data_IF_942781545017
#
_entry.id   IF_942781545017
#
_cell.length_a   1.000
_cell.length_b   1.000
_cell.length_c   1.000
_cell.angle_alpha   90.00
_cell.angle_beta   90.00
_cell.angle_gamma   90.00
#
_symmetry.space_group_name_H-M   'P 1'
#
loop_
_entity.id
_entity.type
_entity.pdbx_description
1 polymer ?
#
# COMPACT_ATOMS: atom_id res chain seq x y z
N UNK A 1 26.61 -3.59 -16.80
CA UNK A 1 26.14 -1.68 -16.04
C UNK A 1 25.40 -2.38 -15.13
N UNK A 2 26.21 -2.81 -13.57
CA UNK A 2 25.86 -3.40 -12.13
C UNK A 2 24.40 -2.46 -12.00
N UNK A 3 23.09 -3.59 -11.71
CA UNK A 3 22.04 -3.48 -11.57
C UNK A 3 21.61 -3.55 -9.88
N UNK A 4 21.13 -3.24 -9.16
CA UNK A 4 20.35 -3.37 -7.62
C UNK A 4 18.95 -2.70 -7.71
N UNK A 5 17.92 -3.08 -6.90
CA UNK A 5 16.83 -2.69 -6.30
C UNK A 5 16.87 -2.50 -4.63
N UNK A 6 16.23 -0.77 -4.62
CA UNK A 6 15.80 -0.30 -3.70
C UNK A 6 14.25 -0.56 -3.36
N UNK A 7 13.72 -1.74 -2.41
CA UNK A 7 12.30 -1.77 -2.40
C UNK A 7 11.83 -0.81 -1.58
N UNK A 8 10.88 -0.21 -1.64
CA UNK A 8 10.41 0.54 -0.63
C UNK A 8 8.93 0.72 -0.33
N UNK A 9 9.21 0.93 1.62
CA UNK A 9 7.99 0.76 2.08
C UNK A 9 7.56 1.81 3.17
N UNK A 10 6.54 1.58 3.79
CA UNK A 10 6.21 2.84 4.56
C UNK A 10 6.71 2.50 5.92
N UNK A 11 6.96 1.57 6.29
CA UNK A 11 7.68 0.92 7.19
C UNK A 11 6.50 0.90 8.09
N UNK A 12 6.98 0.08 9.12
CA UNK A 12 6.39 -0.46 10.58
C UNK A 12 7.06 -0.19 12.15
N UNK A 13 6.78 0.14 13.24
CA UNK A 13 7.46 -0.15 14.33
C UNK A 13 7.43 -1.45 14.60
N UNK A 14 8.85 -1.53 15.00
CA UNK A 14 9.00 -2.65 15.53
C UNK A 14 8.48 -3.60 16.59
N UNK A 15 8.35 -2.66 17.40
CA UNK A 15 7.46 -2.95 18.73
C UNK A 15 6.84 -2.07 19.19
N UNK A 16 6.00 -2.34 20.56
CA UNK A 16 4.58 -1.20 21.06
C UNK A 16 5.57 -0.19 21.44
N UNK A 17 6.81 -0.45 21.88
CA UNK A 17 7.28 1.25 22.78
C UNK A 17 7.94 1.62 21.45
N UNK A 18 8.34 1.26 20.26
CA UNK A 18 8.62 2.00 19.10
C UNK A 18 7.41 2.82 18.33
N UNK A 19 6.28 3.06 18.53
CA UNK A 19 5.26 3.56 17.80
C UNK A 19 5.25 4.79 18.26
N UNK A 20 5.66 5.48 19.51
CA UNK A 20 5.55 7.17 19.69
C UNK A 20 6.85 7.66 19.13
N UNK A 21 7.85 7.35 18.49
CA UNK A 21 8.74 7.29 17.92
C UNK A 21 8.50 7.81 16.47
N UNK A 22 7.94 6.54 15.97
CA UNK A 22 7.55 6.12 14.69
C UNK A 22 6.24 7.17 13.87
N UNK A 23 5.50 7.82 14.86
CA UNK A 23 4.45 8.81 14.58
C UNK A 23 4.99 10.12 15.15
N UNK A 24 6.06 10.26 15.25
CA UNK A 24 6.43 11.27 15.60
C UNK A 24 7.66 11.77 14.06
N UNK A 25 7.89 10.66 13.23
CA UNK A 25 8.68 10.84 12.30
C UNK A 25 7.54 11.18 10.94
N UNK A 26 6.39 10.55 11.36
CA UNK A 26 5.49 10.61 10.27
C UNK A 26 5.31 11.89 9.68
N UNK A 27 5.25 12.41 11.36
CA UNK A 27 4.48 13.47 11.31
C UNK A 27 5.50 14.82 11.19
N UNK A 28 6.93 14.79 10.93
CA UNK A 28 8.17 15.43 10.45
C UNK A 28 8.52 15.69 11.73
N UNK A 29 8.60 14.80 12.67
CA UNK A 29 9.22 15.49 14.10
C UNK A 29 7.93 16.30 14.96
N UNK A 30 6.72 16.50 14.32
CA UNK A 30 5.90 17.40 15.25
C UNK A 30 5.07 16.20 16.72
N UNK A 31 5.29 16.61 17.69
CA UNK A 31 4.77 15.71 18.45
C UNK A 31 2.95 15.56 18.41
N UNK A 32 2.85 14.07 18.67
CA UNK A 32 1.38 13.23 19.05
C UNK A 32 0.69 13.72 20.12
N UNK A 33 -0.57 14.26 19.74
CA UNK A 33 -1.50 14.69 20.92
C UNK A 33 -1.23 13.64 21.61
N UNK A 34 -1.03 13.22 23.08
CA UNK A 34 -1.16 12.25 24.11
C UNK A 34 -2.88 11.29 23.67
N UNK A 35 -3.56 11.66 23.54
CA UNK A 35 -4.73 10.95 23.48
C UNK A 35 -4.45 10.33 21.74
N UNK A 36 -4.37 10.70 21.09
CA UNK A 36 -3.89 10.39 19.84
C UNK A 36 -3.32 9.33 19.90
N UNK A 37 -1.89 9.53 20.32
CA UNK A 37 -1.06 8.45 20.57
C UNK A 37 -1.39 7.01 21.34
N UNK A 38 -2.30 7.50 22.62
CA UNK A 38 -2.98 6.72 23.18
C UNK A 38 -3.83 5.49 22.43
N UNK A 39 -4.20 6.05 20.88
CA UNK A 39 -5.25 5.15 20.71
C UNK A 39 -4.75 4.60 19.54
N UNK A 40 -3.20 5.04 19.04
CA UNK A 40 -2.59 4.33 18.38
C UNK A 40 -2.52 3.50 18.47
N UNK A 41 -1.52 3.52 20.27
CA UNK A 41 -0.90 2.36 20.61
C UNK A 41 -1.64 1.24 21.22
N UNK A 42 -3.31 1.75 21.44
CA UNK A 42 -3.95 0.69 21.66
C UNK A 42 -4.27 -0.18 20.70
N UNK A 43 -4.68 0.28 19.32
CA UNK A 43 -4.48 -0.46 17.98
C UNK A 43 -3.91 -1.85 17.67
N UNK A 44 -2.17 -1.24 18.08
CA UNK A 44 -1.16 -2.14 17.84
C UNK A 44 -1.50 -3.42 18.84
N UNK A 45 -1.38 -3.02 20.33
CA UNK A 45 -1.80 -3.89 21.48
C UNK A 45 -2.67 -5.03 20.89
N UNK A 46 -4.46 -4.42 20.41
CA UNK A 46 -5.45 -5.21 19.90
C UNK A 46 -4.98 -6.30 19.21
N UNK A 47 -4.13 -5.82 18.25
CA UNK A 47 -3.34 -6.80 17.29
C UNK A 47 -2.42 -7.74 17.49
N UNK A 48 -2.40 -7.85 19.25
CA UNK A 48 -1.06 -8.86 20.13
C UNK A 48 0.45 -8.47 19.61
N UNK A 49 0.40 -7.30 19.10
CA UNK A 49 1.46 -6.64 19.00
C UNK A 49 2.03 -5.76 20.41
N UNK A 50 2.95 -6.38 21.09
CA UNK A 50 4.02 -6.03 21.64
C UNK A 50 5.38 -5.94 21.87
N UNK A 51 5.58 -7.08 21.59
CA UNK A 51 7.71 -7.09 21.57
C UNK A 51 8.24 -7.40 19.99
N UNK A 52 7.27 -7.26 19.35
CA UNK A 52 7.58 -7.78 18.10
C UNK A 52 6.43 -7.72 17.65
N UNK A 53 6.75 -7.25 16.04
CA UNK A 53 5.52 -6.92 14.94
C UNK A 53 5.76 -7.65 13.79
N UNK A 54 4.92 -8.25 13.09
CA UNK A 54 5.65 -9.33 11.92
C UNK A 54 5.04 -8.34 10.67
N UNK A 55 4.68 -7.07 10.87
CA UNK A 55 4.08 -6.98 9.59
C UNK A 55 5.31 -6.38 8.60
N UNK A 56 6.32 -5.85 9.25
CA UNK A 56 7.55 -5.55 8.44
C UNK A 56 7.90 -7.33 7.53
N UNK A 57 8.07 -8.07 8.29
CA UNK A 57 8.24 -9.64 7.61
C UNK A 57 7.73 -9.72 6.28
N UNK A 58 6.41 -9.51 6.18
CA UNK A 58 5.80 -9.62 4.72
C UNK A 58 6.64 -8.28 4.25
N UNK A 59 7.01 -7.43 4.19
CA UNK A 59 8.13 -6.75 3.40
C UNK A 59 9.15 -7.40 3.35
N UNK A 60 9.77 -7.51 4.62
CA UNK A 60 10.97 -8.82 3.89
C UNK A 60 10.96 -9.79 3.13
N UNK A 61 10.24 -10.21 3.28
CA UNK A 61 9.50 -11.68 2.44
C UNK A 61 9.70 -11.43 1.05
N UNK A 62 8.92 -10.29 0.96
CA UNK A 62 8.62 -9.93 -0.70
C UNK A 62 9.65 -9.80 -1.35
N UNK A 63 10.85 -8.82 -0.61
CA UNK A 63 11.85 -8.42 -0.69
C UNK A 63 13.11 -9.63 -1.25
N UNK A 64 13.07 -10.61 -0.01
CA UNK A 64 13.41 -11.58 -0.52
C UNK A 64 13.42 -12.59 -1.37
N UNK A 65 11.96 -12.47 -1.64
CA UNK A 65 11.30 -13.28 -3.06
C UNK A 65 11.22 -12.42 -4.25
N UNK A 66 11.55 -11.50 -4.17
CA UNK A 66 12.06 -10.65 -5.86
C UNK A 66 13.37 -10.75 -5.87
N UNK A 67 14.60 -10.73 -4.26
CA UNK A 67 15.48 -10.61 -5.34
C UNK A 67 16.13 -12.16 -5.72
N UNK A 68 15.68 -13.43 -5.21
CA UNK A 68 15.41 -14.76 -5.46
C UNK A 68 15.23 -14.63 -7.11
N UNK A 69 13.97 -13.86 -7.72
CA UNK A 69 13.01 -14.01 -8.73
C UNK A 69 14.12 -13.40 -9.94
N UNK A 70 14.69 -12.40 -9.56
CA UNK A 70 15.63 -11.18 -10.30
C UNK A 70 16.79 -11.87 -10.52
N UNK A 71 17.31 -12.53 -9.30
CA UNK A 71 18.81 -12.80 -9.36
C UNK A 71 19.67 -11.51 -9.41
N UNK A 72 19.06 -10.43 -9.10
CA UNK A 72 19.92 -9.46 -8.42
C UNK A 72 19.50 -8.49 -7.23
N UNK A 73 20.43 -7.88 -6.38
CA UNK A 73 20.73 -7.55 -4.77
C UNK A 73 19.72 -6.59 -5.05
N UNK A 74 18.40 -7.10 -4.05
CA UNK A 74 17.41 -6.09 -3.26
C UNK A 74 17.24 -5.68 -2.46
N UNK A 75 17.24 -4.47 -1.36
CA UNK A 75 17.58 -4.12 -0.26
C UNK A 75 16.25 -3.16 0.07
N UNK A 76 15.59 -3.58 1.26
CA UNK A 76 14.73 -2.67 1.52
C UNK A 76 14.77 -1.11 2.32
N UNK A 77 14.25 -0.84 1.59
CA UNK A 77 14.35 1.03 2.19
C UNK A 77 13.04 1.45 2.68
N UNK A 78 12.23 1.81 4.05
CA UNK A 78 11.73 2.36 4.61
C UNK A 78 11.84 4.03 4.55
N UNK A 79 10.31 4.36 4.69
CA UNK A 79 10.20 6.01 4.25
C UNK A 79 10.12 6.77 5.71
N UNK A 80 9.41 5.58 6.75
CA UNK A 80 9.52 6.24 8.25
C UNK A 80 9.83 5.01 9.42
N UNK A 81 10.35 4.05 8.37
CA UNK A 81 11.45 3.19 9.82
C UNK A 81 12.49 3.29 9.02
N UNK A 82 13.12 1.81 10.30
CA UNK A 82 14.82 1.11 9.62
C UNK A 82 14.28 0.07 8.87
N UNK A 83 15.16 -0.71 8.02
CA UNK A 83 16.39 0.43 7.60
C UNK A 83 16.06 1.50 6.45
N UNK A 84 16.39 2.59 6.85
CA UNK A 84 15.65 4.05 6.12
C UNK A 84 15.83 3.38 4.00
N UNK A 85 15.63 4.16 3.30
CA UNK A 85 15.77 4.45 2.04
C UNK A 85 17.03 4.66 1.41
N UNK A 86 17.75 5.97 2.58
CA UNK A 86 19.17 6.28 2.59
C UNK A 86 20.47 5.40 2.75
N UNK A 87 20.08 3.82 4.10
CA UNK A 87 20.84 3.60 4.36
C UNK A 87 20.51 2.05 2.68
N UNK A 88 19.57 1.81 2.32
CA UNK A 88 19.20 0.89 1.65
C UNK A 88 19.94 1.15 0.36
N UNK A 89 19.95 2.64 -0.02
CA UNK A 89 20.42 3.26 -1.24
C UNK A 89 22.66 3.21 -0.72
N UNK A 90 23.00 3.36 0.50
CA UNK A 90 24.21 3.49 0.40
C UNK A 90 24.73 1.68 0.35
N UNK A 91 23.87 0.66 0.61
CA UNK A 91 24.23 -0.56 0.69
C UNK A 91 24.61 -1.09 -1.10
N UNK A 92 23.11 -0.70 -1.85
CA UNK A 92 23.39 -0.51 -3.56
C UNK A 92 24.79 -0.14 -3.66
N UNK A 93 24.88 1.24 -3.49
CA UNK A 93 25.97 1.60 -3.95
C UNK A 93 27.47 0.91 -3.41
N UNK A 94 27.49 0.57 -1.94
CA UNK A 94 28.54 -0.17 -1.63
C UNK A 94 28.86 -1.56 -2.42
N UNK A 95 27.64 -2.36 -2.82
CA UNK A 95 27.90 -3.22 -3.34
C UNK A 95 28.30 -3.34 -5.03
N UNK A 96 28.59 -2.18 -5.53
CA UNK A 96 28.75 -1.34 -6.87
C UNK A 96 27.58 -1.07 -7.48
N UNK A 97 26.87 -1.01 -7.56
CA UNK A 97 25.74 -0.58 -8.43
C UNK A 97 25.49 0.46 -8.95
N UNK A 98 26.10 0.83 -10.38
CA UNK A 98 26.14 1.49 -11.10
C UNK A 98 24.55 2.36 -11.80
N UNK A 99 23.49 1.10 -11.42
CA UNK A 99 21.86 2.01 -11.45
C UNK A 99 21.27 1.09 -10.72
N UNK A 100 20.55 1.94 -10.24
CA UNK A 100 19.56 1.35 -8.99
C UNK A 100 17.73 1.20 -9.52
N UNK A 101 17.13 0.38 -9.39
CA UNK A 101 15.76 0.66 -9.73
C UNK A 101 15.16 0.67 -8.44
N UNK A 102 14.55 1.82 -8.36
CA UNK A 102 13.45 2.49 -7.19
C UNK A 102 12.08 2.23 -7.33
N UNK A 103 11.82 1.16 -6.43
CA UNK A 103 10.38 0.54 -6.67
C UNK A 103 9.53 0.60 -5.03
N UNK A 104 8.48 1.00 -4.92
CA UNK A 104 7.71 1.56 -3.85
C UNK A 104 6.50 0.10 -4.16
N UNK A 105 6.48 -0.33 -2.81
CA UNK A 105 5.32 -1.50 -2.32
C UNK A 105 3.77 -0.17 -2.40
N UNK A 106 3.16 0.65 -2.98
CA UNK A 106 2.30 1.31 -3.11
C UNK A 106 2.25 1.64 -5.10
N UNK A 107 1.00 1.14 -5.52
CA UNK A 107 0.65 0.96 -6.70
C UNK A 107 0.49 2.28 -7.88
N UNK A 108 -0.06 3.40 -6.54
CA UNK A 108 -1.03 4.70 -8.09
C UNK A 108 0.14 5.93 -6.80
N UNK A 109 0.44 6.65 -8.03
CA UNK A 109 1.32 7.76 -7.82
C UNK A 109 0.18 8.91 -6.75
N UNK A 110 1.52 9.65 -6.05
CA UNK A 110 0.65 11.03 -5.59
C UNK A 110 2.10 11.99 -5.06
N UNK A 111 1.99 12.94 -5.20
CA UNK A 111 3.42 14.15 -4.51
C UNK A 111 2.78 14.04 -3.32
N UNK A 112 1.90 13.73 -2.54
CA UNK A 112 2.45 13.12 -1.10
C UNK A 112 2.85 11.73 -0.40
N UNK A 113 3.07 10.53 -1.85
CA UNK A 113 3.42 10.02 -1.97
C UNK A 113 4.68 9.45 -2.58
N UNK A 114 4.41 9.04 -3.80
CA UNK A 114 5.56 8.19 -4.58
C UNK A 114 6.63 9.35 -4.77
N UNK A 115 6.01 10.71 -5.18
CA UNK A 115 7.19 11.40 -5.17
C UNK A 115 7.97 12.07 -4.17
N UNK A 116 7.68 11.74 -2.63
CA UNK A 116 8.79 12.06 -1.62
C UNK A 116 9.19 10.79 -1.25
N UNK A 117 8.95 9.44 -1.76
CA UNK A 117 9.81 8.24 -1.94
C UNK A 117 10.87 8.92 -3.01
N UNK A 118 10.81 8.97 -4.06
CA UNK A 118 11.58 9.37 -5.52
C UNK A 118 12.77 10.42 -4.52
N UNK A 119 12.16 11.29 -4.29
CA UNK A 119 13.01 12.61 -3.49
C UNK A 119 13.88 11.93 -2.67
N UNK A 120 13.79 11.68 -1.78
CA UNK A 120 14.84 10.65 -0.73
C UNK A 120 15.65 9.61 -1.34
N UNK A 121 15.24 9.48 -2.54
CA UNK A 121 16.12 8.46 -2.78
C UNK A 121 17.22 8.49 -4.12
N UNK A 122 16.45 9.90 -4.60
CA UNK A 122 17.58 10.82 -5.43
C UNK A 122 18.56 11.22 -4.74
N UNK A 123 18.08 12.28 -3.56
CA UNK A 123 19.19 12.41 -2.44
C UNK A 123 19.97 11.44 -1.72
N UNK A 124 19.84 10.28 -1.74
CA UNK A 124 20.55 9.24 -0.88
C UNK A 124 21.38 8.51 -2.09
N UNK A 125 21.21 8.63 -3.45
CA UNK A 125 22.21 8.31 -4.14
C UNK A 125 23.02 9.39 -4.75
N UNK A 126 22.76 10.28 -4.58
CA UNK A 126 23.52 11.98 -5.01
C UNK A 126 24.32 11.58 -5.88
N UNK A 127 23.39 11.25 -7.12
CA UNK A 127 24.13 10.89 -8.41
C UNK A 127 25.57 9.99 -8.35
N UNK A 128 25.95 9.31 -7.53
CA UNK A 128 26.69 8.35 -7.89
C UNK A 128 26.45 6.90 -8.69
N UNK A 129 25.13 6.75 -8.48
CA UNK A 129 24.62 5.68 -9.51
C UNK A 129 23.19 6.32 -10.36
N UNK A 130 23.12 5.50 -11.58
CA UNK A 130 21.82 6.40 -12.20
C UNK A 130 20.61 5.55 -11.81
N UNK A 131 19.25 6.52 -11.22
CA UNK A 131 18.49 6.13 -11.04
C UNK A 131 17.07 5.62 -11.73
N UNK A 132 16.70 4.73 -11.88
CA UNK A 132 15.55 3.87 -12.63
C UNK A 132 14.28 3.75 -11.34
N UNK A 133 13.50 4.84 -11.53
CA UNK A 133 12.37 5.05 -10.41
C UNK A 133 11.04 3.97 -11.38
N UNK A 134 10.48 3.47 -10.71
CA UNK A 134 9.29 2.69 -10.95
C UNK A 134 8.05 3.82 -10.60
N UNK A 135 7.58 4.89 -11.27
CA UNK A 135 6.47 5.88 -10.20
C UNK A 135 5.36 5.52 -10.12
N UNK A 136 4.60 4.60 -11.11
CA UNK A 136 3.32 4.41 -11.19
C UNK A 136 2.97 2.81 -11.84
N UNK A 137 2.34 1.85 -11.07
CA UNK A 137 1.97 0.34 -11.76
C UNK A 137 0.66 -0.09 -11.05
N UNK A 138 0.02 0.55 -10.82
CA UNK A 138 -1.46 0.17 -10.63
C UNK A 138 -2.20 -0.41 -11.33
N UNK A 139 -2.44 -0.07 -12.74
CA UNK A 139 -2.62 -0.34 -13.97
C UNK A 139 -1.68 -1.09 -15.05
N UNK A 140 -0.73 -2.35 -13.94
CA UNK A 140 -0.14 -2.93 -14.74
C UNK A 140 -0.85 -4.12 -14.95
N UNK A 141 -1.22 -5.20 -16.13
CA UNK A 141 -1.67 -6.42 -16.25
C UNK A 141 -1.74 -7.24 -15.73
N UNK A 142 -0.87 -7.82 -14.90
CA UNK A 142 -0.47 -8.92 -14.02
C UNK A 142 -0.91 -8.31 -12.56
N UNK A 143 -0.57 -6.91 -11.75
CA UNK A 143 -1.13 -6.84 -10.72
C UNK A 143 -2.86 -6.74 -10.89
N UNK A 144 -3.55 -6.06 -11.95
CA UNK A 144 -5.24 -6.41 -12.70
C UNK A 144 -5.30 -7.56 -12.68
N UNK A 145 -4.57 -8.88 -12.87
CA UNK A 145 -5.09 -10.34 -13.23
C UNK A 145 -5.28 -10.86 -11.40
N UNK A 146 -3.63 -10.59 -10.90
CA UNK A 146 -3.73 -10.75 -9.36
C UNK A 146 -5.21 -10.42 -8.59
N UNK A 147 -5.56 -9.30 -8.63
CA UNK A 147 -6.49 -8.78 -7.74
C UNK A 147 -7.75 -8.87 -8.29
N UNK A 148 -8.29 -9.33 -9.82
CA UNK A 148 -9.33 -9.92 -10.11
C UNK A 148 -9.58 -11.32 -9.55
N UNK A 149 -8.32 -12.07 -9.51
CA UNK A 149 -8.54 -13.87 -9.66
C UNK A 149 -8.85 -13.88 -8.03
N UNK A 150 -8.73 -12.64 -7.09
CA UNK A 150 -8.83 -12.75 -5.90
C UNK A 150 -10.11 -12.36 -5.43
N UNK A 151 -10.68 -11.64 -6.29
CA UNK A 151 -12.16 -11.32 -6.18
C UNK A 151 -13.19 -12.23 -6.55
N UNK A 152 -12.94 -13.03 -7.83
CA UNK A 152 -13.16 -14.45 -7.99
C UNK A 152 -13.05 -15.06 -7.29
N UNK A 153 -12.03 -15.62 -6.56
CA UNK A 153 -12.01 -16.71 -5.31
C UNK A 153 -12.89 -16.06 -4.31
N UNK A 154 -13.40 -14.89 -3.85
CA UNK A 154 -14.33 -14.88 -2.68
C UNK A 154 -15.57 -14.94 -3.31
N UNK A 155 -16.25 -14.73 -5.02
CA UNK A 155 -17.35 -14.69 -5.09
C UNK A 155 -17.86 -15.97 -5.03
N UNK A 156 -16.92 -16.99 -5.19
CA UNK A 156 -17.05 -18.51 -5.17
C UNK A 156 -17.54 -18.86 -4.00
N UNK A 157 -17.38 -18.00 -2.41
CA UNK A 157 -18.09 -18.60 -1.68
C UNK A 157 -19.28 -17.82 -1.29
N UNK A 158 -19.71 -16.92 -1.93
CA UNK A 158 -21.44 -16.30 -2.08
C UNK A 158 -22.48 -17.00 -2.70
N UNK A 159 -23.43 -17.06 -2.63
CA UNK A 159 -24.54 -17.90 -3.32
C UNK A 159 -24.45 -16.68 -4.92
N UNK A 160 -24.80 -15.72 -4.52
CA UNK A 160 -25.44 -13.91 -5.21
C UNK A 160 -23.80 -13.22 -5.03
N UNK A 161 -23.46 -12.45 -6.31
CA UNK A 161 -22.32 -11.80 -6.28
C UNK A 161 -22.14 -10.38 -5.03
N UNK A 162 -21.69 -10.46 -4.06
CA UNK A 162 -21.69 -9.19 -3.23
C UNK A 162 -21.15 -8.04 -4.27
N UNK A 163 -21.88 -6.74 -3.41
CA UNK A 163 -21.57 -5.83 -3.36
C UNK A 163 -20.27 -5.65 -3.15
N UNK A 164 -19.00 -4.87 -4.48
CA UNK A 164 -17.62 -4.67 -4.28
C UNK A 164 -17.33 -3.42 -3.74
N UNK A 165 -16.84 -2.96 -3.08
CA UNK A 165 -16.23 -1.90 -2.60
C UNK A 165 -14.49 -1.86 -2.68
N UNK A 166 -13.98 -1.25 -3.48
CA UNK A 166 -13.05 -0.57 -4.09
C UNK A 166 -12.42 -0.11 -2.18
N UNK A 167 -11.23 -0.06 -1.94
CA UNK A 167 -10.61 1.09 -1.30
C UNK A 167 -9.20 1.41 -1.33
N UNK A 168 -8.70 2.23 -0.63
CA UNK A 168 -6.95 3.11 -0.36
C UNK A 168 -7.05 3.86 0.64
N UNK A 169 -6.11 4.28 1.00
CA UNK A 169 -5.94 5.18 1.81
C UNK A 169 -5.73 6.32 1.33
N UNK A 170 -7.24 7.06 2.59
CA UNK A 170 -7.50 8.62 1.84
C UNK A 170 -5.82 9.76 1.83
N UNK A 171 -5.99 10.26 0.91
CA UNK A 171 -5.06 11.67 1.45
C UNK A 171 -5.90 12.97 1.72
N UNK A 172 -4.86 14.14 2.17
CA UNK A 172 -5.77 15.15 2.12
C UNK A 172 -6.93 15.64 0.59
N UNK A 173 -7.54 16.19 0.52
CA UNK A 173 -8.48 16.56 -0.36
C UNK A 173 -7.90 17.50 -1.37
N UNK A 174 -6.78 18.72 -0.77
CA UNK A 174 -6.13 19.29 -1.75
C UNK A 174 -5.43 19.20 -3.00
N UNK A 175 -4.93 17.64 -2.55
CA UNK A 175 -4.28 16.99 -3.91
C UNK A 175 -5.16 16.93 -5.08
N UNK A 176 -6.51 17.67 -4.92
CA UNK A 176 -7.49 17.10 -6.38
C UNK A 176 -6.82 19.03 -7.00
N UNK A 177 -7.22 19.53 -6.16
CA UNK A 177 -7.11 21.46 -6.26
C UNK A 177 -5.19 21.19 -6.76
N UNK A 178 -4.42 20.44 -6.45
CA UNK A 178 -3.33 20.98 -6.70
C UNK A 178 -2.85 20.16 -7.98
N UNK A 179 -3.82 19.16 -8.86
CA UNK A 179 -4.02 18.79 -10.34
C UNK A 179 -3.24 17.05 -9.95
N UNK A 180 -2.91 16.48 -8.80
CA UNK A 180 -2.49 15.10 -8.38
C UNK A 180 -3.69 13.66 -8.93
N UNK A 181 -2.44 13.05 -9.68
CA UNK A 181 -3.58 12.06 -10.19
C UNK A 181 -4.07 10.51 -9.07
N UNK A 182 -3.85 10.67 -7.98
CA UNK A 182 -3.82 9.70 -7.17
C UNK A 182 -5.57 9.06 -7.15
N UNK A 183 -6.57 9.88 -6.94
CA UNK A 183 -7.70 9.44 -7.39
C UNK A 183 -7.87 8.67 -8.58
N UNK A 184 -7.49 9.51 -9.82
CA UNK A 184 -8.16 9.13 -11.00
C UNK A 184 -7.02 7.20 -11.18
N UNK A 185 -6.52 7.41 -11.11
CA UNK A 185 -5.22 5.84 -10.64
C UNK A 185 -5.76 5.14 -10.42
N UNK A 186 -6.83 5.29 -8.88
CA UNK A 186 -7.17 4.30 -8.10
C UNK A 186 -8.45 3.64 -8.72
N UNK A 187 -9.57 4.70 -9.45
CA UNK A 187 -10.33 4.38 -9.57
C UNK A 187 -10.18 3.84 -11.44
N UNK A 188 -9.28 4.09 -11.78
CA UNK A 188 -8.76 3.58 -13.18
C UNK A 188 -8.44 2.25 -12.97
N UNK A 189 -8.09 1.59 -11.62
CA UNK A 189 -7.47 0.45 -11.38
C UNK A 189 -8.48 -0.17 -11.09
N UNK A 190 -9.53 0.44 -10.68
CA UNK A 190 -10.91 -0.26 -10.04
C UNK A 190 -11.40 -0.79 -11.22
N UNK A 191 -11.35 0.25 -11.82
CA UNK A 191 -12.38 0.01 -12.89
C UNK A 191 -12.10 -1.24 -14.14
N UNK A 192 -10.42 -1.53 -14.30
CA UNK A 192 -9.44 -2.47 -14.53
C UNK A 192 -9.93 -3.73 -13.76
N UNK A 193 -9.84 -3.72 -12.63
CA UNK A 193 -10.37 -5.02 -11.50
C UNK A 193 -11.60 -5.73 -11.82
N UNK A 194 -12.34 -4.78 -11.99
CA UNK A 194 -13.99 -4.98 -11.79
C UNK A 194 -14.18 -5.76 -13.11
N UNK A 195 -13.51 -4.99 -14.19
CA UNK A 195 -14.07 -5.62 -15.70
C UNK A 195 -13.49 -6.84 -16.19
N UNK A 196 -12.15 -6.92 -15.63
CA UNK A 196 -11.46 -8.34 -15.37
C UNK A 196 -12.04 -9.24 -14.82
N UNK A 197 -12.84 -9.55 -13.42
CA UNK A 197 -13.26 -9.68 -12.23
C UNK A 197 -14.81 -10.37 -12.98
N UNK A 198 -15.20 -9.35 -13.80
CA UNK A 198 -16.85 -9.85 -14.27
C UNK A 198 -17.64 -8.85 -13.28
N UNK A 199 -17.01 -7.77 -12.73
CA UNK A 199 -18.02 -7.30 -11.49
C UNK A 199 -18.87 -6.05 -11.97
N UNK A 200 -19.81 -5.68 -12.40
CA UNK A 200 -20.81 -5.11 -13.10
C UNK A 200 -21.08 -3.88 -12.39
N UNK A 201 -21.36 -3.82 -11.22
CA UNK A 201 -21.72 -2.44 -9.91
C UNK A 201 -20.95 -3.10 -8.84
N UNK A 202 -19.87 -1.51 -8.36
CA UNK A 202 -18.92 -1.52 -7.24
C UNK A 202 -18.97 0.05 -6.96
N UNK A 203 -18.65 0.25 -5.87
CA UNK A 203 -18.25 1.66 -5.27
C UNK A 203 -16.85 2.07 -4.92
N UNK A 204 -16.39 2.85 -4.42
CA UNK A 204 -15.04 2.93 -3.96
C UNK A 204 -15.37 4.19 -2.29
N UNK A 205 -14.49 3.33 -1.79
CA UNK A 205 -14.21 4.30 -0.22
C UNK A 205 -13.06 4.60 0.13
N UNK A 206 -12.51 5.09 0.61
CA UNK A 206 -11.37 5.50 1.26
C UNK A 206 -11.50 4.98 2.49
N UNK A 207 -10.20 5.06 3.12
CA UNK A 207 -9.92 4.39 4.79
C UNK A 207 -8.77 5.05 5.13
N UNK A 208 -8.48 4.99 6.46
CA UNK A 208 -7.35 5.52 7.47
C UNK A 208 -7.19 7.44 7.13
N UNK A 209 -7.66 7.71 7.20
CA UNK A 209 -8.05 9.46 7.10
C UNK A 209 -7.17 9.84 8.60
N UNK A 210 -6.32 10.73 8.68
CA UNK A 210 -5.76 11.07 9.97
C UNK A 210 -6.18 12.69 10.48
N UNK A 211 -6.53 12.40 11.80
CA UNK A 211 -7.08 13.69 11.94
C UNK A 211 -6.65 15.25 12.37
N UNK A 212 -6.31 15.67 11.03
CA UNK A 212 -5.45 17.06 10.53
C UNK A 212 -6.14 18.06 10.89
N UNK A 213 -7.09 17.60 10.64
CA UNK A 213 -8.30 19.15 10.78
C UNK A 213 -8.29 19.87 9.46
N UNK A 214 -7.76 19.35 8.44
CA UNK A 214 -8.04 19.55 7.00
C UNK A 214 -8.99 18.22 6.28
N UNK A 215 -9.89 19.14 5.46
CA UNK A 215 -10.59 17.49 4.81
C UNK A 215 -9.87 16.55 3.78
N UNK A 216 -10.21 15.67 3.95
CA UNK A 216 -9.37 14.40 3.46
C UNK A 216 -10.16 13.59 2.05
N UNK A 217 -9.98 12.96 1.18
CA UNK A 217 -10.58 12.40 0.30
C UNK A 217 -11.44 10.96 1.01
N UNK A 218 -12.83 11.15 0.27
CA UNK A 218 -14.15 10.14 0.25
C UNK A 218 -14.67 9.92 -0.21
N UNK A 219 -15.85 9.00 -0.09
CA UNK A 219 -16.59 8.66 1.22
C UNK A 219 -15.26 8.15 1.79
N UNK A 220 -15.63 8.06 3.22
CA UNK A 220 -14.92 7.26 4.37
C UNK A 220 -15.80 6.06 4.38
N UNK A 221 -15.01 4.74 4.54
CA UNK A 221 -15.65 3.17 4.51
C UNK A 221 -16.59 2.87 5.61
N UNK A 222 -16.70 3.57 6.84
CA UNK A 222 -17.35 3.53 7.67
C UNK A 222 -18.93 3.88 7.35
N UNK A 223 -18.90 5.42 7.13
CA UNK A 223 -19.64 6.04 6.22
C UNK A 223 -20.43 4.99 5.12
N UNK A 224 -19.79 4.50 4.21
CA UNK A 224 -20.04 3.96 3.16
C UNK A 224 -21.02 2.86 2.95
N UNK A 225 -20.23 2.19 4.40
CA UNK A 225 -21.00 0.78 4.79
C UNK A 225 -22.55 1.37 5.15
N UNK A 226 -22.60 2.23 5.99
CA UNK A 226 -24.02 2.85 6.55
C UNK A 226 -25.10 3.09 5.33
N UNK A 227 -24.49 4.28 3.96
CA UNK A 227 -24.68 4.32 3.23
C UNK A 227 -25.61 2.69 2.13
N UNK A 228 -24.54 0.83 2.31
CA UNK A 228 -25.08 0.00 1.43
C UNK A 228 -25.86 -0.44 2.58
N UNK A 229 -25.66 -0.62 3.27
CA UNK A 229 -27.11 -1.08 5.01
C UNK A 229 -28.70 -0.30 4.42
N UNK A 230 -28.78 1.13 3.92
CA UNK A 230 -29.88 1.59 3.56
C UNK A 230 -30.72 1.35 2.44
N UNK A 231 -29.61 0.00 1.35
CA UNK A 231 -30.38 -0.20 0.19
C UNK A 231 -30.56 -1.71 0.29
N UNK A 232 -30.51 -2.55 -0.33
CA UNK A 232 -30.61 -4.16 -0.42
C UNK A 232 -29.83 -4.69 -0.36
N UNK A 233 -28.28 -4.41 -0.75
CA UNK A 233 -27.18 -4.94 -0.69
C UNK A 233 -27.11 -6.19 1.11
N UNK A 234 -26.82 -7.16 0.95
CA UNK A 234 -26.24 -8.06 2.27
C UNK A 234 -25.06 -8.10 2.18
N UNK A 235 -23.86 -8.87 1.09
CA UNK A 235 -23.00 -8.80 1.27
C UNK A 235 -22.34 -8.54 0.75
N UNK A 236 -20.77 -8.05 1.13
CA UNK A 236 -19.87 -6.98 0.96
C UNK A 236 -18.74 -7.25 0.63
N UNK A 237 -17.86 -7.30 -0.09
CA UNK A 237 -16.48 -7.45 -0.54
C UNK A 237 -15.45 -6.27 -0.76
N UNK A 238 -14.75 -6.32 0.08
CA UNK A 238 -13.45 -5.09 0.27
C UNK A 238 -12.77 -5.63 -0.85
N UNK A 239 -12.48 -4.73 -1.60
CA UNK A 239 -11.17 -4.61 -2.63
C UNK A 239 -10.08 -3.70 -2.39
N UNK A 240 -9.11 -4.06 -1.40
CA UNK A 240 -8.36 -3.39 -1.00
C UNK A 240 -7.02 -2.67 -2.30
N UNK A 241 -7.80 -1.59 -3.23
CA UNK A 241 -6.45 -1.71 -4.21
C UNK A 241 -5.20 -1.00 -3.96
N UNK A 242 -5.51 0.38 -3.09
CA UNK A 242 -4.00 0.74 -2.94
C UNK A 242 -3.11 0.08 -1.85
N UNK A 243 -3.56 -1.33 -1.98
CA UNK A 243 -2.76 -1.87 -0.74
C UNK A 243 -2.15 -2.92 -1.36
N UNK A 244 -0.85 -3.62 -0.72
CA UNK A 244 -0.09 -4.51 -1.17
C UNK A 244 -0.02 -5.19 -0.04
N UNK A 245 0.15 -5.21 1.25
CA UNK A 245 0.48 -5.77 1.73
C UNK A 245 -0.65 -5.69 3.57
N UNK A 246 -0.87 -6.77 4.13
CA UNK A 246 -1.42 -6.74 5.39
C UNK A 246 -0.92 -6.19 6.28
N UNK A 247 -0.54 -5.06 6.62
CA UNK A 247 -0.36 -3.75 8.05
C UNK A 247 -1.48 -3.18 8.75
N UNK A 248 -1.11 -2.45 9.35
CA UNK A 248 -2.09 -1.89 10.78
C UNK A 248 -3.60 -1.47 9.76
N UNK A 249 -3.28 -0.41 8.75
CA UNK A 249 -4.65 0.00 8.42
C UNK A 249 -5.25 -1.42 7.60
N UNK A 250 -5.17 -2.40 7.36
CA UNK A 250 -5.73 -3.38 6.68
C UNK A 250 -6.64 -4.49 7.85
N UNK A 251 -5.50 -4.68 8.81
CA UNK A 251 -5.99 -5.49 10.25
C UNK A 251 -6.67 -4.71 11.32
N UNK A 252 -6.48 -3.59 11.42
CA UNK A 252 -7.44 -2.64 11.86
C UNK A 252 -8.77 -1.90 11.62
N UNK A 253 -8.59 -0.58 10.55
CA UNK A 253 -9.37 -0.10 9.97
C UNK A 253 -10.23 -0.97 8.97
N UNK A 254 -9.86 -2.08 8.40
CA UNK A 254 -11.32 -3.49 7.92
C UNK A 254 -11.07 -4.44 8.92
N UNK A 255 -10.13 -5.20 8.91
CA UNK A 255 -10.42 -6.16 9.73
C UNK A 255 -11.26 -6.38 11.32
N UNK A 256 -11.06 -5.06 11.60
CA UNK A 256 -11.29 -4.76 12.63
C UNK A 256 -12.63 -3.90 12.76
N UNK A 257 -12.10 -2.50 12.42
CA UNK A 257 -13.54 -1.65 12.50
C UNK A 257 -14.25 -1.80 11.18
N UNK A 258 -14.24 -1.87 10.19
CA UNK A 258 -15.28 -2.05 8.81
C UNK A 258 -15.87 -3.36 9.13
N UNK A 259 -15.25 -4.21 9.76
CA UNK A 259 -15.97 -5.88 10.33
C UNK A 259 -16.92 -5.35 11.46
N UNK A 260 -16.54 -4.79 12.25
CA UNK A 260 -17.65 -4.70 13.29
C UNK A 260 -18.48 -3.99 12.94
N UNK A 261 -18.30 -2.87 12.18
CA UNK A 261 -18.98 -2.14 11.74
C UNK A 261 -20.40 -2.65 10.56
N UNK A 262 -19.64 -3.63 9.71
CA UNK A 262 -21.02 -4.62 8.87
C UNK A 262 -21.63 -5.51 9.70
N UNK A 263 -21.09 -5.93 11.40
CA UNK A 263 -21.84 -6.84 12.27
C UNK A 263 -23.07 -5.64 12.99
N UNK A 264 -22.51 -4.94 12.89
CA UNK A 264 -23.76 -4.32 13.45
C UNK A 264 -24.55 -3.28 12.28
N UNK A 265 -24.49 -3.61 11.48
CA UNK A 265 -25.32 -3.09 10.56
C UNK A 265 -26.58 -4.25 9.65
N UNK A 266 -25.62 -5.78 9.98
CA UNK A 266 -26.11 -6.99 9.36
C UNK A 266 -25.79 -6.87 8.09
N UNK A 267 -24.32 -6.94 7.45
CA UNK A 267 -24.08 -6.74 6.71
C UNK A 267 -23.28 -7.78 6.44
N UNK A 268 -22.88 -8.84 6.14
CA UNK A 268 -21.83 -10.04 5.41
C UNK A 268 -20.35 -9.25 4.64
N UNK A 269 -19.79 -9.00 5.62
CA UNK A 269 -18.32 -8.78 4.82
C UNK A 269 -17.07 -9.37 4.73
N UNK A 270 -17.09 -9.71 3.24
CA UNK A 270 -15.65 -10.39 3.40
C UNK A 270 -14.51 -9.12 2.72
N UNK A 271 -13.33 -9.71 2.57
CA UNK A 271 -12.61 -8.78 1.65
C UNK A 271 -11.16 -10.17 1.37
N UNK A 272 -10.59 -9.23 -0.16
CA UNK A 272 -9.75 -9.98 -0.52
C UNK A 272 -8.49 -10.56 0.17
N UNK A 273 -7.60 -11.49 0.01
CA UNK A 273 -6.79 -11.67 0.66
C UNK A 273 -5.92 -10.47 -0.33
N UNK A 274 -5.08 -10.39 0.44
CA UNK A 274 -3.87 -9.05 -0.23
C UNK A 274 -2.74 -9.78 -0.76
N UNK A 275 -1.91 -9.13 -1.48
CA UNK A 275 -0.83 -9.63 -2.42
C UNK A 275 0.18 -10.11 -1.80
N UNK A 276 0.35 -9.68 -0.50
CA UNK A 276 1.76 -9.89 0.37
C UNK A 276 3.05 -10.43 -0.61
N UNK A 277 3.87 -11.55 0.31
CA UNK A 277 4.61 -12.12 -0.56
C UNK A 277 4.27 -13.06 -1.66
N UNK A 278 3.09 -12.94 -2.11
CA UNK A 278 3.25 -14.11 -3.03
C UNK A 278 3.41 -14.18 -4.32
N UNK A 279 3.88 -15.36 -4.76
CA UNK A 279 4.61 -15.40 -5.65
C UNK A 279 4.39 -14.87 -6.88
N UNK A 280 3.08 -15.46 -7.44
CA UNK A 280 2.20 -14.22 -8.87
C UNK A 280 2.69 -12.61 -8.30
N UNK A 281 2.42 -11.84 -7.23
CA UNK A 281 2.62 -10.65 -6.98
C UNK A 281 4.52 -10.81 -6.91
N UNK A 282 5.14 -11.40 -6.64
CA UNK A 282 7.05 -10.96 -7.07
C UNK A 282 7.14 -10.97 -7.98
N UNK A 283 6.84 -12.35 -8.96
CA UNK A 283 6.52 -12.22 -10.40
C UNK A 283 6.00 -10.69 -11.36
N UNK A 284 4.99 -9.88 -11.10
CA UNK A 284 4.13 -8.83 -11.26
C UNK A 284 5.74 -7.65 -11.28
N UNK A 285 6.13 -7.52 -9.40
CA UNK A 285 7.28 -6.82 -9.41
C UNK A 285 8.92 -7.05 -9.88
N UNK A 286 9.05 -8.53 -10.30
CA UNK A 286 9.67 -8.77 -10.79
C UNK A 286 9.82 -7.60 -12.68
N UNK A 287 8.51 -7.87 -13.11
CA UNK A 287 8.46 -7.75 -14.65
C UNK A 287 8.54 -5.98 -14.37
N UNK A 288 8.12 -5.53 -13.37
CA UNK A 288 8.12 -3.71 -13.19
C UNK A 288 9.74 -3.67 -13.42
N UNK A 289 10.31 -4.52 -12.56
CA UNK A 289 11.85 -4.06 -12.26
C UNK A 289 12.70 -4.35 -13.66
N UNK A 290 12.38 -5.40 -14.13
CA UNK A 290 13.01 -5.95 -15.40
C UNK A 290 12.81 -4.88 -16.55
N UNK A 291 11.65 -4.68 -16.60
CA UNK A 291 10.89 -3.47 -17.76
C UNK A 291 11.85 -1.76 -17.24
N UNK A 292 12.34 -1.41 -16.13
CA UNK A 292 12.49 -0.15 -15.92
C UNK A 292 13.91 0.11 -16.03
N UNK A 293 14.59 -1.26 -15.71
CA UNK A 293 16.06 -1.17 -16.01
C UNK A 293 16.38 -1.58 -17.15
N UNK A 294 15.84 -1.73 -18.08
CA UNK A 294 16.33 -1.94 -19.91
C UNK A 294 15.48 -0.63 -20.65
N UNK A 295 15.18 0.07 -20.22
CA UNK A 295 14.92 1.64 -20.69
C UNK A 295 15.70 2.35 -21.04
N UNK A 296 16.33 2.47 -22.58
CA UNK A 296 17.52 2.99 -22.48
C UNK A 296 17.42 4.60 -22.37
N UNK A 297 17.96 5.66 -21.76
CA UNK A 297 17.46 6.99 -21.17
C UNK A 297 17.61 7.53 -22.55
N UNK A 298 16.23 8.26 -22.81
CA UNK A 298 16.32 9.00 -24.08
C UNK A 298 16.94 10.43 -23.53
N UNK A 299 17.46 11.03 -24.47
CA UNK A 299 19.02 12.00 -23.99
C UNK A 299 18.05 13.17 -24.11
#
# INVERSE_FOLDING_TARGET
MSTAVVLMAYGSPERLADVPAYYADIRGGRPVKPEHLEDLVARYRRLGIEDSNPLNEITEATRAALEAELGLPVFTGMRHWQPRIADAAGRALAGGAEQVVGLVLAPHYSSLSIERYRAQHVDALDGRAELRFVERWGSDPGFVDLLAERVRLVFRKHEAAPHVVFTAHSLPARILEEGDPYRDELLETSRLVAARAGVEEWTFAFQSESPTGEPWLGPDILPHLNELAATDVRDVLLCPVGFVADHLEIRWDLDVEAADRARELGLRLDRIELPNADPAFVRVLAGLVRRAAAVPLNG
#
